data_IF_228326112335
#
_entry.id   IF_228326112335
#
_cell.length_a   1.000
_cell.length_b   1.000
_cell.length_c   1.000
_cell.angle_alpha   90.00
_cell.angle_beta   90.00
_cell.angle_gamma   90.00
#
_symmetry.space_group_name_H-M   'P 1'
#
loop_
_entity.id
_entity.type
_entity.pdbx_description
1 polymer ?
#
# COMPACT_ATOMS: atom_id res chain seq x y z
N UNK A 1 3.73 -18.18 7.48
CA UNK A 1 5.09 -17.84 7.39
C UNK A 1 5.90 -19.20 7.77
N UNK A 2 5.64 -19.94 6.66
CA UNK A 2 7.34 -20.66 6.92
C UNK A 2 8.88 -20.36 7.14
N UNK A 3 8.77 -19.24 7.77
CA UNK A 3 10.34 -19.62 7.96
C UNK A 3 10.61 -19.96 9.56
N UNK A 4 11.35 -20.98 10.15
CA UNK A 4 11.62 -21.99 11.03
C UNK A 4 12.35 -20.68 11.98
N UNK A 5 12.03 -19.93 12.46
CA UNK A 5 12.28 -18.40 13.51
C UNK A 5 13.38 -19.38 14.65
N UNK A 6 13.16 -20.42 15.02
CA UNK A 6 13.98 -21.43 16.23
C UNK A 6 14.04 -22.77 15.60
N UNK A 7 15.13 -22.96 15.40
CA UNK A 7 15.72 -24.34 15.20
C UNK A 7 17.04 -24.75 15.79
N UNK A 8 16.58 -26.07 16.72
CA UNK A 8 17.56 -26.37 18.16
C UNK A 8 18.02 -25.11 18.61
N UNK A 9 17.75 -24.17 19.24
CA UNK A 9 17.96 -23.50 20.39
C UNK A 9 18.88 -22.42 19.91
N UNK A 10 18.89 -22.42 18.78
CA UNK A 10 19.81 -21.22 17.99
C UNK A 10 18.63 -20.34 17.19
N UNK A 11 18.56 -18.75 17.76
CA UNK A 11 18.03 -17.85 17.19
C UNK A 11 18.87 -17.44 15.82
N UNK A 12 17.91 -17.50 14.89
CA UNK A 12 18.97 -17.18 13.35
C UNK A 12 18.64 -15.45 13.19
N UNK A 13 18.87 -14.57 13.23
CA UNK A 13 18.65 -12.99 13.05
C UNK A 13 18.40 -13.19 12.26
N UNK A 14 17.22 -12.13 11.78
CA UNK A 14 16.51 -11.87 10.83
C UNK A 14 17.57 -11.58 9.14
N UNK A 15 18.69 -11.22 9.00
CA UNK A 15 19.69 -10.98 8.21
C UNK A 15 20.45 -12.17 7.51
N UNK A 16 20.45 -13.02 8.35
CA UNK A 16 20.62 -14.37 7.64
C UNK A 16 19.26 -15.75 7.28
N UNK A 17 18.35 -14.88 7.82
CA UNK A 17 16.96 -15.63 7.34
C UNK A 17 16.62 -14.88 5.81
N UNK A 18 17.24 -13.60 5.53
CA UNK A 18 16.85 -12.94 4.07
C UNK A 18 18.02 -13.28 3.57
N UNK A 19 19.28 -13.65 3.64
CA UNK A 19 20.61 -14.02 2.93
C UNK A 19 20.53 -15.23 2.27
N UNK A 20 19.39 -16.33 3.24
CA UNK A 20 19.06 -17.83 2.69
C UNK A 20 17.74 -17.76 1.76
N UNK A 21 17.05 -17.08 2.07
CA UNK A 21 15.63 -17.00 1.47
C UNK A 21 16.05 -16.17 0.06
N UNK A 22 16.89 -15.23 -0.23
CA UNK A 22 17.59 -14.75 -1.32
C UNK A 22 18.44 -15.86 -2.11
N UNK A 23 18.96 -16.67 -1.56
CA UNK A 23 19.88 -17.44 -2.01
C UNK A 23 19.18 -18.73 -2.38
N UNK A 24 18.07 -19.33 -1.81
CA UNK A 24 17.09 -19.74 -2.32
C UNK A 24 15.79 -19.63 -3.01
N UNK A 25 15.65 -18.44 -3.10
CA UNK A 25 15.20 -17.67 -4.48
C UNK A 25 15.86 -18.16 -6.06
N UNK A 26 16.97 -17.42 -5.87
CA UNK A 26 17.96 -17.60 -6.96
C UNK A 26 18.19 -18.99 -7.30
N UNK A 27 18.47 -19.95 -6.61
CA UNK A 27 18.75 -21.44 -7.02
C UNK A 27 17.40 -21.75 -7.62
N UNK A 28 16.00 -21.43 -7.28
CA UNK A 28 14.90 -22.06 -7.46
C UNK A 28 14.15 -21.09 -9.08
N UNK A 29 14.47 -20.23 -8.89
CA UNK A 29 14.44 -18.85 -10.00
C UNK A 29 13.74 -19.77 -11.92
N UNK A 30 14.79 -20.83 -12.38
CA UNK A 30 14.80 -21.13 -13.25
C UNK A 30 14.25 -22.57 -13.61
N UNK A 31 13.19 -22.92 -12.18
CA UNK A 31 12.91 -24.55 -11.51
C UNK A 31 11.25 -23.74 -12.00
N UNK A 32 10.79 -24.27 -12.51
CA UNK A 32 9.15 -24.01 -12.91
C UNK A 32 8.62 -24.79 -11.62
N UNK A 33 7.31 -24.65 -11.28
CA UNK A 33 6.42 -25.41 -10.49
C UNK A 33 6.53 -26.01 -8.87
N UNK A 34 7.68 -24.60 -8.20
CA UNK A 34 8.11 -25.45 -7.23
C UNK A 34 6.85 -24.76 -5.73
N UNK A 35 6.46 -25.78 -5.66
CA UNK A 35 5.15 -25.60 -4.64
C UNK A 35 5.16 -24.64 -3.57
N UNK A 36 6.01 -24.43 -2.82
CA UNK A 36 6.69 -23.37 -2.21
C UNK A 36 6.35 -21.80 -2.61
N UNK A 37 6.83 -21.67 -3.73
CA UNK A 37 7.01 -20.58 -4.09
C UNK A 37 6.16 -20.38 -5.12
N UNK A 38 4.52 -20.85 -5.58
CA UNK A 38 3.56 -20.60 -6.11
C UNK A 38 2.13 -20.89 -5.07
N UNK A 39 2.95 -20.95 -3.92
CA UNK A 39 1.93 -20.85 -2.96
C UNK A 39 2.30 -19.87 -1.93
N UNK A 40 3.92 -19.21 -1.58
CA UNK A 40 4.08 -17.38 -1.91
C UNK A 40 3.81 -17.07 -2.36
N UNK A 41 3.59 -16.94 -3.97
CA UNK A 41 2.80 -16.36 -4.61
C UNK A 41 1.07 -15.93 -4.45
N UNK A 42 0.59 -16.86 -4.26
CA UNK A 42 -1.06 -17.46 -3.98
C UNK A 42 -0.79 -16.56 -2.57
N UNK A 43 -0.43 -16.38 -1.68
CA UNK A 43 -0.53 -16.16 -0.16
C UNK A 43 0.08 -14.25 -0.75
N UNK A 44 0.80 -13.81 -1.24
CA UNK A 44 1.19 -12.70 -1.29
C UNK A 44 -0.03 -12.05 -2.37
N UNK A 45 -0.75 -12.43 -3.49
CA UNK A 45 -1.62 -12.29 -4.54
C UNK A 45 -3.38 -12.04 -3.78
N UNK A 46 -3.36 -13.62 -3.40
CA UNK A 46 -4.77 -13.52 -2.39
C UNK A 46 -4.70 -13.31 -0.76
N UNK A 47 -3.97 -13.11 -0.01
CA UNK A 47 -4.16 -12.95 1.19
C UNK A 47 -3.58 -11.90 1.60
N UNK A 48 -2.49 -10.84 0.70
CA UNK A 48 -1.77 -10.00 1.53
C UNK A 48 -2.68 -8.65 0.38
N UNK A 49 -3.06 -8.78 -0.79
CA UNK A 49 -3.14 -8.34 -2.13
C UNK A 49 -4.54 -7.96 -2.42
N UNK A 50 -5.40 -9.06 -2.11
CA UNK A 50 -6.50 -9.35 -2.06
C UNK A 50 -7.03 -9.22 -3.59
N UNK A 51 -6.46 -10.00 -4.74
CA UNK A 51 -6.73 -10.02 -6.23
C UNK A 51 -8.46 -10.52 -6.08
N UNK A 52 -8.86 -11.28 -5.21
CA UNK A 52 -10.34 -11.84 -6.05
C UNK A 52 -11.61 -10.61 -5.56
N UNK A 53 -11.35 -9.76 -4.34
CA UNK A 53 -12.15 -8.40 -4.40
C UNK A 53 -11.43 -7.47 -5.36
N UNK A 54 -10.35 -7.21 -5.87
CA UNK A 54 -10.22 -6.77 -7.12
C UNK A 54 -10.68 -6.57 -8.07
N UNK A 55 -11.11 -8.31 -8.35
CA UNK A 55 -11.45 -8.80 -9.96
C UNK A 55 -12.79 -8.11 -9.76
N UNK A 56 -13.53 -8.61 -8.50
CA UNK A 56 -15.06 -7.92 -8.31
C UNK A 56 -15.14 -6.86 -8.63
N UNK A 57 -14.56 -5.76 -7.72
CA UNK A 57 -14.49 -4.20 -8.43
C UNK A 57 -14.60 -4.04 -9.99
N UNK A 58 -13.35 -4.28 -10.43
CA UNK A 58 -13.18 -4.02 -11.89
C UNK A 58 -14.19 -4.67 -12.82
N UNK A 59 -14.99 -5.75 -12.48
CA UNK A 59 -16.16 -6.11 -13.01
C UNK A 59 -17.31 -5.86 -12.63
N UNK A 60 -17.85 -5.25 -11.61
CA UNK A 60 -19.06 -4.21 -11.08
C UNK A 60 -18.91 -2.81 -11.63
N UNK A 61 -17.65 -2.42 -12.04
CA UNK A 61 -17.19 -1.14 -13.05
C UNK A 61 -17.75 -1.45 -14.36
N UNK A 62 -16.87 -2.52 -15.24
CA UNK A 62 -17.86 -2.73 -16.13
C UNK A 62 -19.01 -3.47 -16.36
N UNK A 63 -19.52 -3.82 -15.47
CA UNK A 63 -21.48 -4.11 -15.32
C UNK A 63 -22.30 -2.92 -14.68
N UNK A 64 -21.32 -1.43 -14.96
CA UNK A 64 -22.33 -0.76 -14.56
C UNK A 64 -22.99 -0.51 -13.32
N UNK A 65 -22.89 -1.75 -12.40
CA UNK A 65 -23.56 -1.79 -11.15
C UNK A 65 -22.40 -0.90 -9.88
N UNK A 66 -21.42 -0.20 -10.15
CA UNK A 66 -20.26 1.25 -9.61
C UNK A 66 -19.62 1.63 -10.42
N UNK A 67 -19.96 3.07 -10.38
CA UNK A 67 -19.56 4.03 -11.18
C UNK A 67 -17.95 4.62 -10.74
N UNK A 68 -17.33 5.54 -11.39
CA UNK A 68 -16.25 6.55 -11.35
C UNK A 68 -16.72 7.83 -11.51
N UNK A 69 -15.77 8.72 -10.70
CA UNK A 69 -15.87 10.05 -11.57
C UNK A 69 -14.32 10.66 -10.93
N UNK A 70 -14.33 11.55 -12.22
CA UNK A 70 -12.91 12.19 -12.22
C UNK A 70 -13.40 13.48 -11.10
N UNK A 71 -12.88 13.70 -10.31
CA UNK A 71 -12.59 15.09 -9.38
C UNK A 71 -12.06 16.08 -10.69
N UNK A 72 -13.03 17.24 -10.41
CA UNK A 72 -11.94 18.42 -11.14
C UNK A 72 -10.22 18.56 -10.80
N UNK A 73 -9.32 19.02 -10.97
CA UNK A 73 -8.15 19.36 -11.09
C UNK A 73 -8.15 20.25 -9.44
N UNK A 74 -8.17 20.51 -8.42
CA UNK A 74 -7.27 21.20 -7.32
C UNK A 74 -6.33 21.49 -7.06
N UNK A 75 -6.17 22.72 -6.65
CA UNK A 75 -4.71 23.34 -6.52
C UNK A 75 -4.02 22.37 -4.86
N UNK A 76 -5.32 22.19 -4.16
CA UNK A 76 -4.68 21.32 -2.26
C UNK A 76 -5.24 19.52 -2.40
N UNK A 77 -4.66 19.33 -1.92
CA UNK A 77 -5.18 17.82 -1.94
C UNK A 77 -6.69 17.55 -0.85
N UNK A 78 -7.63 16.78 -2.02
CA UNK A 78 -8.93 17.03 -0.97
C UNK A 78 -8.41 16.21 0.65
N UNK A 79 -9.44 16.48 1.22
CA UNK A 79 -9.54 15.70 2.60
C UNK A 79 -8.93 14.15 2.51
N UNK A 80 -9.43 13.67 1.96
CA UNK A 80 -9.83 12.06 1.07
C UNK A 80 -8.43 11.65 0.87
N UNK A 81 -7.39 12.73 0.40
CA UNK A 81 -6.37 12.25 -0.57
C UNK A 81 -5.05 12.48 0.56
N UNK A 82 -5.20 12.93 1.87
CA UNK A 82 -4.19 13.65 2.43
C UNK A 82 -3.18 12.52 3.51
N UNK A 83 -4.19 11.68 3.82
CA UNK A 83 -3.19 9.91 4.23
C UNK A 83 -2.75 9.77 3.10
N UNK A 84 -3.04 9.39 1.80
CA UNK A 84 -2.83 9.32 0.92
C UNK A 84 -1.25 9.85 0.00
N UNK A 85 -1.38 11.20 0.86
CA UNK A 85 0.07 12.21 0.24
C UNK A 85 0.99 11.77 0.95
N UNK A 86 0.86 12.25 2.29
CA UNK A 86 1.57 11.53 3.33
C UNK A 86 2.24 10.51 3.40
N UNK A 87 1.93 9.26 2.68
CA UNK A 87 2.21 8.31 2.82
C UNK A 87 3.17 8.32 1.49
N UNK A 88 2.92 8.75 0.17
CA UNK A 88 3.67 9.01 -0.42
C UNK A 88 5.06 10.01 -0.30
N UNK A 89 4.76 11.28 0.71
CA UNK A 89 5.91 11.66 0.94
C UNK A 89 6.87 11.50 1.72
N UNK A 90 6.52 10.41 2.47
CA UNK A 90 7.53 10.01 3.59
C UNK A 90 8.94 9.76 3.61
N UNK A 91 9.72 9.79 2.49
CA UNK A 91 10.88 9.99 2.19
C UNK A 91 11.09 11.51 2.39
N UNK A 92 10.45 12.51 2.01
CA UNK A 92 10.68 14.19 2.93
C UNK A 92 9.95 14.73 3.94
N UNK A 93 9.21 13.72 4.82
CA UNK A 93 8.30 14.29 5.79
C UNK A 93 8.70 13.13 6.59
N UNK A 94 9.82 13.83 7.68
CA UNK A 94 9.82 13.18 9.08
C UNK A 94 8.90 12.97 10.10
N UNK A 95 8.63 11.62 10.65
CA UNK A 95 7.46 11.04 11.15
C UNK A 95 6.91 11.97 12.09
N UNK A 96 7.64 12.65 12.99
CA UNK A 96 7.28 13.96 13.76
C UNK A 96 6.63 15.32 13.19
N UNK A 97 6.73 15.48 11.67
CA UNK A 97 6.20 16.23 11.27
C UNK A 97 4.70 16.43 10.63
N UNK A 98 4.51 14.79 10.54
CA UNK A 98 3.03 14.24 9.99
C UNK A 98 1.97 15.23 10.44
N UNK A 99 1.97 15.19 11.70
CA UNK A 99 0.86 15.90 12.76
C UNK A 99 0.64 17.30 11.96
N UNK A 100 2.07 17.62 11.72
CA UNK A 100 2.00 19.37 11.38
C UNK A 100 1.49 19.12 9.52
N UNK A 101 1.68 18.94 9.23
CA UNK A 101 2.08 18.81 7.67
C UNK A 101 0.01 18.55 7.26
N UNK A 102 -0.32 17.16 8.19
CA UNK A 102 -1.36 17.42 8.27
C UNK A 102 -2.77 18.33 8.86
N UNK A 103 -2.25 19.12 9.60
CA UNK A 103 -2.82 20.51 10.35
C UNK A 103 -2.50 21.66 9.36
N UNK A 104 -2.09 21.59 8.72
CA UNK A 104 -1.33 22.26 7.40
C UNK A 104 -2.44 22.39 6.12
N UNK A 105 -2.42 21.09 6.24
CA UNK A 105 -3.52 20.96 4.74
C UNK A 105 -4.69 20.99 5.45
N UNK A 106 -5.47 20.30 6.39
CA UNK A 106 -6.58 20.93 6.85
C UNK A 106 -6.92 22.47 7.02
N UNK A 107 -5.83 23.45 7.20
CA UNK A 107 -5.98 24.79 7.19
C UNK A 107 -6.46 25.07 5.84
N UNK A 108 -5.68 24.50 4.91
CA UNK A 108 -5.49 25.06 3.66
C UNK A 108 -6.92 24.42 2.99
N UNK A 109 -7.66 23.57 3.15
CA UNK A 109 -8.96 23.23 2.83
C UNK A 109 -9.87 24.33 3.65
N UNK A 110 -9.80 24.39 4.81
CA UNK A 110 -10.81 25.28 5.57
C UNK A 110 -10.55 26.44 4.52
N UNK A 111 -9.66 26.93 4.39
CA UNK A 111 -9.75 28.67 3.81
C UNK A 111 -9.97 28.67 2.30
N UNK A 112 -10.08 27.12 1.59
CA UNK A 112 -10.79 27.09 0.46
C UNK A 112 -12.25 27.55 0.64
N UNK A 113 -12.95 26.36 1.60
CA UNK A 113 -14.24 26.56 1.70
C UNK A 113 -14.85 28.18 2.14
N UNK A 114 -14.22 28.80 3.01
CA UNK A 114 -14.58 30.48 3.07
C UNK A 114 -14.55 30.90 2.32
N UNK A 115 -13.57 30.87 0.96
CA UNK A 115 -13.80 31.53 -0.09
C UNK A 115 -14.72 31.03 -1.25
N UNK A 116 -14.91 30.26 -1.14
CA UNK A 116 -16.20 29.86 -1.99
C UNK A 116 -17.77 30.36 -1.27
N UNK A 117 -17.46 30.54 -0.25
CA UNK A 117 -18.98 30.89 0.62
C UNK A 117 -19.18 31.93 0.29
N UNK A 118 -17.97 33.27 0.24
CA UNK A 118 -17.84 34.89 0.28
C UNK A 118 -18.20 34.96 -1.42
N UNK A 119 -18.12 34.30 -2.17
CA UNK A 119 -18.36 34.55 -4.29
C UNK A 119 -19.30 33.70 -4.65
N UNK A 120 -20.58 33.01 -3.80
CA UNK A 120 -21.73 32.53 -3.62
C UNK A 120 -22.72 33.36 -3.15
#
# INVERSE_FOLDING_TARGET
LMILRNYRGREKSVYRQQLSAESLLKALKDTKGFPVIEETIREIMEDLMDVKNAEEVLSKLERGEMEYVFSPEFEIPSPFAHNLYLAGASDAILMEDKRKVLEDLHQMVLERISIVEKTS
#
